data_IF_722540992051
#
_entry.id   IF_722540992051
#
_cell.length_a   1.000
_cell.length_b   1.000
_cell.length_c   1.000
_cell.angle_alpha   90.00
_cell.angle_beta   90.00
_cell.angle_gamma   90.00
#
_symmetry.space_group_name_H-M   'P 1'
#
loop_
_entity.id
_entity.type
_entity.pdbx_description
1 polymer ?
#
# COMPACT_ATOMS: atom_id res chain seq x y z
N UNK A 1 -1.31 45.15 38.54
CA UNK A 1 -0.26 43.82 38.82
C UNK A 1 0.05 43.27 37.59
N UNK A 2 1.45 43.11 37.67
CA UNK A 2 1.96 42.29 36.32
C UNK A 2 1.61 40.72 36.96
N UNK A 3 0.73 40.30 35.62
CA UNK A 3 0.40 38.94 35.09
C UNK A 3 1.44 38.22 34.78
N UNK A 4 2.21 37.01 35.53
CA UNK A 4 3.39 36.47 35.42
C UNK A 4 2.60 35.17 34.54
N UNK A 5 2.62 35.26 33.04
CA UNK A 5 2.62 34.09 32.08
C UNK A 5 2.66 33.23 32.74
N UNK A 6 3.18 31.82 32.97
CA UNK A 6 3.23 30.57 33.27
C UNK A 6 3.98 29.90 31.34
N UNK A 7 4.60 29.85 31.26
CA UNK A 7 5.40 29.31 30.16
C UNK A 7 5.30 27.69 30.16
N UNK A 8 4.13 27.72 29.72
CA UNK A 8 3.78 26.55 30.19
C UNK A 8 4.99 25.27 28.56
N UNK A 9 5.64 24.06 29.10
CA UNK A 9 6.53 23.78 28.06
C UNK A 9 6.49 23.24 27.09
N UNK A 10 6.60 23.63 25.78
CA UNK A 10 6.46 23.07 24.53
C UNK A 10 6.60 21.81 24.32
N UNK A 11 8.12 21.22 25.37
CA UNK A 11 8.40 19.70 25.06
C UNK A 11 7.77 18.56 24.74
N UNK A 12 6.63 18.61 25.51
CA UNK A 12 5.52 17.44 25.43
C UNK A 12 5.08 17.33 23.72
N UNK A 13 4.28 18.29 23.48
CA UNK A 13 3.62 18.48 22.20
C UNK A 13 5.18 18.26 21.09
N UNK A 14 6.59 18.30 21.07
CA UNK A 14 7.53 18.50 20.26
C UNK A 14 7.71 16.93 20.26
N UNK A 15 7.55 15.77 21.24
CA UNK A 15 7.58 14.57 21.34
C UNK A 15 6.53 14.02 20.60
N UNK A 16 5.80 14.06 21.20
CA UNK A 16 4.11 13.83 20.54
C UNK A 16 3.87 13.96 18.82
N UNK A 17 4.58 14.75 18.32
CA UNK A 17 4.48 15.28 16.78
C UNK A 17 5.63 13.91 16.26
N UNK A 18 7.19 14.02 17.16
CA UNK A 18 8.01 13.30 16.13
C UNK A 18 7.41 11.64 16.27
N UNK A 19 6.84 11.46 17.48
CA UNK A 19 6.62 10.17 17.89
C UNK A 19 5.41 9.47 16.65
N UNK A 20 4.66 10.46 16.44
CA UNK A 20 3.73 10.19 15.48
C UNK A 20 3.92 10.71 13.80
N UNK A 21 4.83 11.38 13.40
CA UNK A 21 5.46 11.22 11.95
C UNK A 21 6.24 10.05 12.03
N UNK A 22 7.34 9.59 13.61
CA UNK A 22 7.98 8.49 12.96
C UNK A 22 6.84 6.86 12.99
N UNK A 23 5.85 7.09 13.50
CA UNK A 23 4.82 6.14 13.19
C UNK A 23 4.46 5.94 11.83
N UNK A 24 4.09 7.16 11.35
CA UNK A 24 3.84 7.15 9.82
C UNK A 24 4.66 6.81 8.63
N UNK A 25 6.29 7.27 9.12
CA UNK A 25 7.70 6.69 8.35
C UNK A 25 7.39 5.13 8.80
N UNK A 26 7.37 4.62 9.69
CA UNK A 26 6.91 2.90 9.79
C UNK A 26 6.04 2.69 9.24
N UNK A 27 4.77 2.93 9.14
CA UNK A 27 3.47 2.63 8.23
C UNK A 27 3.99 2.67 6.83
N UNK A 28 4.80 3.07 6.44
CA UNK A 28 5.07 3.78 4.87
C UNK A 28 5.82 2.52 4.63
N UNK A 29 7.00 2.16 5.39
CA UNK A 29 8.05 0.97 5.16
C UNK A 29 7.36 0.11 4.90
N UNK A 30 6.56 -0.42 6.37
CA UNK A 30 5.53 -2.06 6.12
C UNK A 30 4.64 -1.85 4.66
N UNK A 31 4.31 -0.80 4.06
CA UNK A 31 3.45 -0.18 2.82
C UNK A 31 4.21 -1.02 1.88
N UNK A 32 5.41 -0.61 1.82
CA UNK A 32 5.80 -1.01 1.03
C UNK A 32 6.87 -2.19 1.03
N UNK A 33 6.79 -2.95 1.87
CA UNK A 33 7.31 -4.59 2.18
C UNK A 33 5.99 -5.37 1.43
N UNK A 34 4.93 -4.88 2.01
CA UNK A 34 3.45 -5.72 1.42
C UNK A 34 3.52 -5.47 0.08
N UNK A 35 3.60 -4.22 -0.68
CA UNK A 35 3.67 -3.93 -1.77
C UNK A 35 4.16 -4.34 -2.58
N UNK A 36 5.43 -4.77 -2.29
CA UNK A 36 6.53 -5.71 -2.92
C UNK A 36 6.05 -6.93 -3.19
N UNK A 37 5.92 -7.84 -1.50
CA UNK A 37 5.43 -9.13 -1.44
C UNK A 37 4.62 -9.14 -2.60
N UNK A 38 3.44 -8.50 -2.66
CA UNK A 38 2.30 -8.36 -3.16
C UNK A 38 2.63 -8.15 -5.25
N UNK A 39 3.83 -7.18 -5.66
CA UNK A 39 3.73 -7.27 -6.57
C UNK A 39 4.42 -8.97 -7.46
N UNK A 40 5.71 -8.83 -6.53
CA UNK A 40 6.13 -10.72 -6.84
C UNK A 40 5.03 -11.87 -6.67
N UNK A 41 4.11 -12.08 -6.08
CA UNK A 41 3.12 -12.93 -5.76
C UNK A 41 2.27 -12.40 -6.31
N UNK A 42 1.82 -11.67 -7.44
CA UNK A 42 0.64 -11.76 -8.06
C UNK A 42 0.70 -11.14 -9.67
N UNK A 43 1.74 -10.03 -9.43
CA UNK A 43 2.22 -9.61 -10.82
C UNK A 43 3.65 -10.01 -11.32
N UNK A 44 3.98 -10.80 -11.11
CA UNK A 44 5.35 -11.84 -11.62
C UNK A 44 4.51 -13.65 -11.10
N UNK A 45 3.80 -13.89 -11.39
CA UNK A 45 3.08 -15.03 -11.16
C UNK A 45 4.00 -16.30 -11.63
N UNK A 46 4.77 -15.99 -12.54
CA UNK A 46 5.74 -17.51 -13.03
C UNK A 46 6.85 -17.34 -12.96
N UNK A 47 7.03 -16.42 -11.22
CA UNK A 47 8.81 -16.85 -10.84
C UNK A 47 8.41 -17.84 -10.17
N UNK A 48 7.34 -18.65 -9.79
CA UNK A 48 7.20 -19.50 -8.86
C UNK A 48 6.79 -20.69 -9.53
N UNK A 49 7.25 -20.46 -10.81
CA UNK A 49 6.83 -21.79 -12.09
C UNK A 49 7.85 -22.06 -12.96
N UNK A 50 8.18 -23.08 -13.22
CA UNK A 50 8.79 -23.95 -14.05
C UNK A 50 8.08 -23.47 -15.42
N UNK A 51 7.25 -23.39 -15.46
CA UNK A 51 6.97 -23.17 -17.24
C UNK A 51 6.52 -21.83 -17.34
N UNK A 52 7.33 -20.62 -18.39
CA UNK A 52 7.08 -19.54 -18.31
C UNK A 52 7.08 -19.68 -19.84
N UNK A 53 6.05 -18.40 -20.44
CA UNK A 53 5.16 -17.81 -21.82
C UNK A 53 6.65 -17.45 -22.15
N UNK A 54 6.65 -18.03 -23.52
CA UNK A 54 7.65 -17.75 -24.57
C UNK A 54 8.42 -16.58 -25.01
N UNK A 55 9.72 -16.06 -24.40
CA UNK A 55 9.81 -14.28 -25.05
C UNK A 55 8.88 -14.00 -26.39
N UNK A 56 8.40 -12.80 -26.41
CA UNK A 56 7.62 -11.80 -27.03
C UNK A 56 6.09 -11.96 -26.96
N UNK A 57 6.00 -13.05 -26.17
CA UNK A 57 4.19 -12.84 -26.00
C UNK A 57 4.07 -12.11 -24.87
N UNK A 58 2.88 -10.86 -24.92
CA UNK A 58 2.59 -9.77 -24.12
C UNK A 58 2.36 -9.98 -22.34
N UNK A 59 2.28 -11.37 -22.07
CA UNK A 59 1.78 -11.35 -20.64
C UNK A 59 3.17 -11.86 -19.80
N UNK A 60 4.43 -12.43 -20.97
CA UNK A 60 5.93 -12.52 -20.43
C UNK A 60 6.27 -11.37 -20.29
N UNK A 61 6.26 -10.30 -21.26
CA UNK A 61 6.92 -8.67 -21.03
C UNK A 61 6.07 -8.19 -20.09
N UNK A 62 4.62 -8.41 -19.92
CA UNK A 62 4.09 -7.38 -18.44
C UNK A 62 5.03 -8.14 -17.04
N UNK A 63 4.85 -9.97 -17.21
CA UNK A 63 5.10 -10.13 -15.60
C UNK A 63 7.04 -9.87 -15.61
N UNK A 64 8.25 -9.71 -16.89
CA UNK A 64 9.21 -9.11 -16.93
C UNK A 64 9.94 -7.79 -16.56
N UNK A 65 8.54 -7.24 -16.77
CA UNK A 65 8.24 -5.55 -16.09
C UNK A 65 8.73 -5.72 -14.76
N UNK A 66 7.63 -6.43 -14.32
CA UNK A 66 7.11 -6.39 -13.03
C UNK A 66 8.68 -7.38 -12.01
N UNK A 67 9.08 -8.40 -12.94
CA UNK A 67 9.90 -9.43 -12.07
C UNK A 67 11.19 -8.64 -11.67
N UNK A 68 11.73 -7.83 -12.82
CA UNK A 68 13.40 -6.99 -12.47
C UNK A 68 13.06 -5.72 -12.57
N UNK A 69 14.03 -4.92 -12.16
CA UNK A 69 13.98 -3.37 -12.24
C UNK A 69 13.04 -2.39 -11.62
N UNK A 70 12.94 -1.03 -12.57
CA UNK A 70 12.33 0.02 -11.81
C UNK A 70 10.67 -0.50 -11.96
N UNK A 71 9.93 -1.51 -12.53
CA UNK A 71 8.57 -1.95 -12.40
C UNK A 71 8.31 -2.40 -11.15
N UNK A 72 9.45 -3.54 -10.99
CA UNK A 72 9.09 -4.09 -9.45
C UNK A 72 8.67 -2.78 -7.82
N UNK A 73 9.31 -1.82 -8.35
CA UNK A 73 8.68 -0.60 -7.41
C UNK A 73 7.99 0.19 -7.66
N UNK A 74 7.11 0.53 -8.97
CA UNK A 74 6.28 1.00 -8.87
C UNK A 74 5.03 0.70 -8.08
N UNK A 75 4.29 0.11 -7.93
CA UNK A 75 3.44 0.29 -7.12
C UNK A 75 3.36 0.68 -5.67
N UNK A 76 4.67 0.44 -5.05
CA UNK A 76 5.00 1.37 -3.42
C UNK A 76 5.24 2.47 -3.64
N UNK A 77 6.32 2.53 -5.15
CA UNK A 77 6.66 4.19 -5.80
C UNK A 77 5.10 4.98 -4.86
N UNK A 78 4.10 4.43 -6.32
CA UNK A 78 2.73 5.16 -6.85
C UNK A 78 2.24 5.29 -5.15
N UNK A 79 2.38 4.02 -4.47
CA UNK A 79 1.25 4.33 -3.27
C UNK A 79 2.51 5.37 -2.40
N UNK A 80 3.63 5.52 -2.02
CA UNK A 80 4.16 6.19 -1.54
C UNK A 80 4.11 7.86 -1.86
N UNK A 81 4.39 8.08 -3.16
CA UNK A 81 4.09 9.11 -4.09
C UNK A 81 2.18 10.20 -3.22
N UNK A 82 1.21 8.87 -3.63
CA UNK A 82 0.19 9.66 -3.41
C UNK A 82 0.02 9.84 -1.85
N UNK A 83 0.04 8.90 -0.93
CA UNK A 83 -0.31 8.72 0.49
C UNK A 83 0.66 10.62 0.96
N UNK A 84 1.88 10.24 0.39
CA UNK A 84 2.78 11.33 1.11
C UNK A 84 2.07 13.00 0.78
N UNK A 85 1.40 12.84 -0.96
CA UNK A 85 1.06 14.13 -1.25
C UNK A 85 0.00 14.37 -0.10
N UNK A 86 -1.04 13.72 -0.34
CA UNK A 86 -2.33 13.38 0.69
C UNK A 86 -2.13 14.14 2.21
N UNK A 87 -1.28 13.18 2.51
CA UNK A 87 -0.71 14.16 4.12
C UNK A 87 0.19 15.46 3.84
N UNK A 88 0.62 15.40 2.61
CA UNK A 88 1.14 16.89 2.67
C UNK A 88 0.47 18.71 2.55
N UNK A 89 -1.13 17.19 1.73
CA UNK A 89 -2.08 18.59 1.55
C UNK A 89 -2.82 18.64 2.69
N UNK A 90 -3.16 17.59 3.55
CA UNK A 90 -3.45 17.55 5.25
C UNK A 90 -2.80 18.15 6.10
N UNK A 91 -1.74 18.05 6.15
CA UNK A 91 -0.62 19.04 7.23
C UNK A 91 -0.90 20.35 6.83
N UNK A 92 -1.16 20.86 5.64
CA UNK A 92 -1.01 22.71 5.56
C UNK A 92 -2.34 22.90 6.32
N UNK A 93 -3.13 22.32 6.18
CA UNK A 93 -4.89 22.29 6.69
C UNK A 93 -4.76 22.62 8.45
N UNK A 94 -4.50 21.08 8.82
CA UNK A 94 -4.10 20.39 10.48
C UNK A 94 -3.64 21.35 11.37
N UNK A 95 -4.62 21.77 12.29
CA UNK A 95 -4.25 22.41 13.36
C UNK A 95 -3.09 21.73 14.46
N UNK A 96 -3.84 20.11 14.13
CA UNK A 96 -2.68 19.06 15.03
C UNK A 96 -2.35 18.08 14.39
N UNK A 97 -1.17 18.26 13.53
CA UNK A 97 -0.22 17.61 12.83
C UNK A 97 0.07 16.03 13.74
N UNK A 98 0.61 15.90 14.94
CA UNK A 98 0.67 14.65 15.67
C UNK A 98 -0.95 13.87 15.25
N UNK A 99 -1.95 14.47 15.53
CA UNK A 99 -3.44 13.54 15.06
C UNK A 99 -3.44 13.54 13.59
N UNK A 100 -3.41 14.05 12.38
CA UNK A 100 -3.03 14.14 11.22
C UNK A 100 -2.05 12.69 10.88
N UNK A 101 -1.04 12.90 11.39
CA UNK A 101 0.07 11.75 11.25
C UNK A 101 -0.24 10.04 11.62
N UNK A 102 -0.46 10.12 12.87
CA UNK A 102 -1.19 8.64 13.56
C UNK A 102 -2.48 8.49 12.91
N UNK A 103 -3.79 9.24 12.34
CA UNK A 103 -4.54 8.57 11.51
C UNK A 103 -4.40 8.33 10.22
N UNK A 104 -3.24 8.91 9.52
CA UNK A 104 -2.66 7.95 8.47
C UNK A 104 -2.14 6.76 8.73
N UNK A 105 -1.08 6.70 9.56
CA UNK A 105 -0.01 5.94 10.05
C UNK A 105 -1.16 4.57 10.38
N UNK A 106 -1.85 5.22 11.16
CA UNK A 106 -3.09 3.69 11.60
C UNK A 106 -4.30 3.26 10.27
N UNK A 107 -4.50 4.08 9.47
CA UNK A 107 -5.36 3.91 8.06
C UNK A 107 -4.46 2.67 7.15
N UNK A 108 -3.57 3.04 7.27
CA UNK A 108 -2.18 2.60 6.14
C UNK A 108 -1.93 1.03 7.02
N UNK A 109 -2.16 0.96 8.26
CA UNK A 109 -1.45 -0.23 8.85
C UNK A 109 -2.92 -0.83 9.09
N UNK A 110 -3.91 -0.71 9.33
CA UNK A 110 -5.54 -0.90 9.12
C UNK A 110 -5.64 -1.66 7.64
N UNK A 111 -5.47 -0.95 6.64
CA UNK A 111 -5.61 -1.77 5.21
C UNK A 111 -4.36 -2.43 4.97
N UNK A 112 -3.33 -2.45 5.54
CA UNK A 112 -2.81 -3.93 5.49
C UNK A 112 -2.83 -4.85 6.01
N UNK A 113 -3.17 -4.52 7.29
CA UNK A 113 -3.70 -5.92 8.15
C UNK A 113 -5.02 -6.53 7.56
N UNK A 114 -6.12 -5.55 7.31
CA UNK A 114 -7.32 -6.22 6.53
C UNK A 114 -6.87 -6.80 4.76
N UNK A 115 -5.76 -6.75 4.48
CA UNK A 115 -5.56 -7.30 3.38
C UNK A 115 -4.86 -8.36 3.16
N UNK A 116 -4.07 -9.00 4.73
CA UNK A 116 -3.58 -10.08 4.47
C UNK A 116 -4.05 -11.16 4.65
N UNK A 117 -5.24 -11.31 5.99
CA UNK A 117 -6.58 -12.37 5.63
C UNK A 117 -7.14 -12.72 3.98
N UNK A 118 -7.58 -10.92 3.72
CA UNK A 118 -7.94 -11.34 2.30
C UNK A 118 -7.42 -11.90 1.31
N UNK A 119 -5.95 -11.81 1.24
CA UNK A 119 -4.95 -12.11 0.12
C UNK A 119 -4.79 -14.03 0.11
N UNK A 120 -4.72 -14.26 1.24
CA UNK A 120 -4.72 -15.60 2.27
C UNK A 120 -5.92 -16.39 1.63
N UNK A 121 -7.26 -15.95 1.81
CA UNK A 121 -8.56 -16.46 1.36
C UNK A 121 -8.59 -16.44 -0.19
N UNK A 122 -8.06 -15.20 -0.50
CA UNK A 122 -7.96 -15.48 -1.99
C UNK A 122 -7.10 -16.21 -2.55
N UNK A 123 -5.72 -16.43 -2.08
CA UNK A 123 -4.62 -17.49 -2.57
C UNK A 123 -5.53 -19.26 -2.80
N UNK A 124 -6.29 -19.33 -1.59
CA UNK A 124 -6.73 -20.65 -1.28
C UNK A 124 -7.26 -20.78 -2.42
N UNK A 125 -8.53 -20.21 -2.63
CA UNK A 125 -9.16 -20.46 -4.25
C UNK A 125 -8.55 -20.60 -5.33
N UNK A 126 -7.90 -19.89 -5.33
CA UNK A 126 -6.70 -19.42 -6.92
C UNK A 126 -5.64 -20.39 -7.01
N UNK A 127 -5.11 -21.31 -5.66
CA UNK A 127 -4.00 -21.79 -6.01
C UNK A 127 -4.31 -23.74 -6.27
N UNK A 128 -5.34 -24.25 -7.13
CA UNK A 128 -5.76 -25.19 -7.58
C UNK A 128 -4.98 -25.59 -8.58
N UNK A 129 -3.47 -25.44 -8.44
CA UNK A 129 -2.52 -25.91 -9.87
C UNK A 129 -2.99 -27.49 -10.23
N UNK A 130 -2.92 -27.88 -11.31
CA UNK A 130 -2.69 -29.26 -11.61
C UNK A 130 -1.83 -29.88 -11.36
N UNK A 131 -1.28 -31.49 -10.72
CA UNK A 131 0.00 -31.99 -11.10
C UNK A 131 -0.04 -31.89 -12.30
N UNK A 132 1.30 -32.11 -13.08
CA UNK A 132 1.66 -32.38 -13.93
C UNK A 132 1.74 -31.93 -15.65
N UNK A 133 2.12 -30.84 -15.12
CA UNK A 133 2.30 -29.33 -16.28
C UNK A 133 3.75 -29.50 -17.16
N UNK A 134 2.99 -30.08 -18.18
CA UNK A 134 4.12 -29.91 -19.75
C UNK A 134 4.57 -27.92 -19.88
N UNK A 135 5.48 -28.36 -20.62
CA UNK A 135 6.04 -26.81 -20.80
C UNK A 135 5.25 -26.08 -21.87
N UNK A 136 4.86 -26.85 -22.58
CA UNK A 136 3.87 -26.26 -23.75
C UNK A 136 2.28 -26.20 -22.86
N UNK A 137 1.68 -26.01 -21.70
CA UNK A 137 0.99 -26.12 -20.68
C UNK A 137 0.95 -24.79 -20.34
N UNK A 138 1.63 -23.84 -20.81
CA UNK A 138 1.97 -22.60 -19.98
C UNK A 138 0.82 -20.96 -20.66
N UNK A 139 0.26 -21.51 -21.27
CA UNK A 139 -1.03 -20.95 -21.52
C UNK A 139 -2.12 -21.33 -20.55
N UNK A 140 -2.18 -22.67 -19.70
CA UNK A 140 -3.16 -22.67 -18.83
C UNK A 140 -2.77 -22.35 -17.51
N UNK A 141 -1.70 -22.36 -17.29
CA UNK A 141 -0.90 -21.29 -16.30
C UNK A 141 -0.68 -20.22 -15.69
N UNK A 142 -0.96 -19.78 -17.27
CA UNK A 142 -0.29 -18.52 -17.87
C UNK A 142 -1.62 -17.29 -18.01
N UNK A 143 -2.51 -18.23 -17.75
CA UNK A 143 -4.31 -17.56 -17.27
C UNK A 143 -3.97 -16.57 -16.61
N UNK A 144 -3.51 -15.51 -16.40
CA UNK A 144 -3.77 -14.60 -15.66
C UNK A 144 -5.38 -14.46 -14.77
N UNK A 145 -6.40 -15.04 -15.21
CA UNK A 145 -7.79 -15.48 -14.65
C UNK A 145 -7.63 -16.09 -12.98
N UNK A 146 -6.29 -15.98 -12.43
CA UNK A 146 -6.34 -16.58 -11.14
C UNK A 146 -5.58 -15.37 -10.41
N UNK A 147 -4.65 -14.94 -10.38
CA UNK A 147 -4.55 -13.88 -9.86
C UNK A 147 -5.10 -12.49 -10.16
N UNK A 148 -5.87 -12.07 -10.98
CA UNK A 148 -6.56 -11.14 -11.18
C UNK A 148 -7.77 -10.48 -10.14
N UNK A 149 -8.55 -11.43 -9.54
CA UNK A 149 -9.30 -11.04 -8.15
C UNK A 149 -8.48 -10.70 -7.11
N UNK A 150 -7.09 -11.10 -6.68
CA UNK A 150 -6.84 -10.41 -6.05
C UNK A 150 -6.04 -8.76 -6.32
N UNK A 151 -5.23 -9.00 -7.82
CA UNK A 151 -4.98 -7.72 -8.37
C UNK A 151 -6.28 -6.52 -8.02
N UNK A 152 -7.22 -6.72 -8.27
CA UNK A 152 -8.53 -5.88 -8.48
C UNK A 152 -8.81 -5.45 -6.90
N UNK A 153 -8.90 -6.48 -6.29
CA UNK A 153 -9.45 -6.44 -4.85
C UNK A 153 -7.99 -5.32 -3.94
N UNK A 154 -6.73 -5.92 -4.56
CA UNK A 154 -5.87 -4.70 -3.79
C UNK A 154 -5.65 -2.95 -4.50
N UNK A 155 -6.31 -3.29 -5.82
CA UNK A 155 -6.25 -1.76 -6.08
C UNK A 155 -7.71 -0.97 -5.75
N UNK A 156 -8.85 -2.04 -5.51
CA UNK A 156 -10.21 -1.66 -4.61
C UNK A 156 -10.02 -0.68 -3.62
N UNK A 157 -9.06 -1.59 -2.61
CA UNK A 157 -9.00 -1.38 -1.55
C UNK A 157 -7.49 -0.17 -1.38
N UNK A 158 -6.47 0.00 -1.74
CA UNK A 158 -5.46 1.07 -2.00
C UNK A 158 -6.58 2.55 -2.31
N UNK A 159 -7.69 2.54 -3.51
CA UNK A 159 -7.89 3.26 -3.55
C UNK A 159 -9.20 3.81 -2.77
N UNK A 160 -9.76 2.66 -2.58
CA UNK A 160 -10.74 3.22 -0.71
C UNK A 160 -10.13 4.07 0.62
N UNK A 161 -8.71 3.36 0.56
CA UNK A 161 -7.70 3.90 1.68
C UNK A 161 -7.80 5.51 0.99
N UNK A 162 -7.00 5.82 0.07
CA UNK A 162 -6.74 7.14 -0.93
C UNK A 162 -8.31 7.94 -0.34
N UNK A 163 -9.42 7.44 -0.58
CA UNK A 163 -10.75 8.30 -0.53
C UNK A 163 -11.17 8.72 0.56
N UNK A 164 -10.69 7.40 1.74
CA UNK A 164 -10.86 7.99 3.15
C UNK A 164 -10.10 8.74 3.58
N UNK A 165 -8.38 8.58 3.53
CA UNK A 165 -8.11 9.77 3.64
C UNK A 165 -8.21 11.08 3.53
N UNK A 166 -8.43 11.21 2.22
CA UNK A 166 -8.79 12.63 1.18
C UNK A 166 -10.20 12.91 1.89
N UNK A 167 -11.30 12.36 2.30
CA UNK A 167 -12.61 12.65 3.14
C UNK A 167 -12.03 13.06 4.56
N UNK A 168 -11.42 12.27 5.05
CA UNK A 168 -10.56 12.90 6.70
C UNK A 168 -10.14 14.13 6.63
N UNK A 169 -9.26 14.48 5.32
CA UNK A 169 -8.55 15.59 5.45
C UNK A 169 -9.65 17.07 5.07
N UNK A 170 -10.63 16.62 4.26
CA UNK A 170 -11.71 17.37 3.98
C UNK A 170 -12.70 17.76 5.55
N UNK A 171 -12.72 16.81 6.19
CA UNK A 171 -13.84 16.77 7.76
C UNK A 171 -12.76 17.66 8.62
N UNK A 172 -11.09 17.54 8.57
CA UNK A 172 -11.05 18.37 9.65
C UNK A 172 -10.25 19.65 9.17
N UNK A 173 -10.94 19.89 7.82
CA UNK A 173 -10.07 21.21 7.47
C UNK A 173 -11.80 22.30 7.56
N UNK A 174 -13.27 21.35 7.43
CA UNK A 174 -14.24 22.12 7.68
C UNK A 174 -14.91 22.49 9.47
N UNK A 175 -14.12 21.79 10.06
CA UNK A 175 -14.32 21.64 11.55
C UNK A 175 -13.40 23.26 12.42
N UNK A 176 -12.47 23.90 11.18
CA UNK A 176 -11.76 24.95 11.68
C UNK A 176 -12.31 26.14 11.16
N UNK A 177 -13.59 26.37 10.77
CA UNK A 177 -14.47 27.63 9.96
C UNK A 177 -15.30 27.52 10.89
#
# INVERSE_FOLDING_TARGET
MPTTTVRQSQWPQRITIVAAIGLLIVSWFFAYIWLMALTEGVLVPWDTTTIRPPHGNWQRTVNDFFEAGIGAYLPSLTFLVVNAALFTWGARRAKRIAWLATAFALTNVGAFVLLLPLSLALQSFVHATPPQLRPDDWRYLGDFARTWPLVVVGIAMVVALFAGQALMVRRMSADQR
#
